data_IF_227197124784
#
_entry.id   IF_227197124784
#
_cell.length_a   1.000
_cell.length_b   1.000
_cell.length_c   1.000
_cell.angle_alpha   90.00
_cell.angle_beta   90.00
_cell.angle_gamma   90.00
#
_symmetry.space_group_name_H-M   'P 1'
#
loop_
_entity.id
_entity.type
_entity.pdbx_description
1 polymer ?
#
# COMPACT_ATOMS: atom_id res chain seq x y z
N UNK A 1 12.63 -6.98 -15.08
CA UNK A 1 12.27 -5.39 -13.96
C UNK A 1 11.11 -6.18 -13.14
N UNK A 2 11.14 -6.07 -11.61
CA UNK A 2 10.06 -6.83 -10.73
C UNK A 2 10.06 -5.69 -9.45
N UNK A 3 8.98 -5.89 -9.30
CA UNK A 3 8.25 -5.37 -7.80
C UNK A 3 9.06 -5.69 -6.60
N UNK A 4 9.72 -4.96 -5.49
CA UNK A 4 9.91 -5.59 -3.94
C UNK A 4 8.73 -4.48 -3.37
N UNK A 5 8.39 -5.06 -2.86
CA UNK A 5 7.08 -4.74 -1.48
C UNK A 5 8.26 -4.90 -0.22
N UNK A 6 8.44 -4.14 0.47
CA UNK A 6 9.14 -4.07 2.10
C UNK A 6 8.11 -3.82 2.77
N UNK A 7 7.27 -4.55 3.39
CA UNK A 7 6.14 -4.15 4.22
C UNK A 7 6.00 -4.84 5.41
N UNK A 8 4.40 -4.62 5.92
CA UNK A 8 4.08 -5.88 6.70
C UNK A 8 3.10 -7.04 5.94
N UNK A 9 3.08 -7.65 7.00
CA UNK A 9 1.54 -8.84 6.56
C UNK A 9 1.27 -9.03 8.02
N UNK A 10 0.07 -9.09 8.00
CA UNK A 10 -0.83 -9.54 9.15
C UNK A 10 -1.96 -10.14 8.70
N UNK A 11 -3.11 -10.51 9.99
CA UNK A 11 -3.94 -11.51 9.58
C UNK A 11 -5.29 -10.22 9.91
N UNK A 12 -6.19 -9.84 9.61
CA UNK A 12 -7.23 -9.03 9.61
C UNK A 12 -8.25 -9.53 10.10
N UNK A 13 -8.96 -9.25 11.53
CA UNK A 13 -9.88 -10.25 12.30
C UNK A 13 -11.41 -8.98 11.87
N UNK A 14 -12.05 -9.11 11.15
CA UNK A 14 -13.23 -8.50 10.93
C UNK A 14 -14.58 -9.05 12.09
N UNK A 15 -14.54 -7.77 12.98
CA UNK A 15 -16.39 -8.14 13.32
C UNK A 15 -17.06 -7.07 13.37
N UNK A 16 -18.09 -7.78 12.91
CA UNK A 16 -19.63 -7.24 12.34
C UNK A 16 -19.99 -7.04 13.87
N UNK A 17 -21.00 -5.44 13.53
CA UNK A 17 -21.82 -5.49 14.96
C UNK A 17 -22.40 -4.40 14.38
N UNK A 18 -23.86 -3.92 15.53
CA UNK A 18 -24.74 -3.52 15.35
C UNK A 18 -24.47 -1.56 15.18
N UNK A 19 -23.63 -1.35 16.54
CA UNK A 19 -22.70 -0.28 16.82
C UNK A 19 -21.42 -0.30 17.95
N UNK A 20 -20.39 -0.02 17.52
CA UNK A 20 -19.30 0.28 18.34
C UNK A 20 -19.41 0.10 19.73
N UNK A 21 -18.96 -0.93 20.60
CA UNK A 21 -18.67 -0.78 21.95
C UNK A 21 -18.43 0.53 22.81
N UNK A 22 -18.83 0.91 23.78
CA UNK A 22 -17.99 2.07 24.55
C UNK A 22 -17.67 1.93 25.45
N UNK A 23 -16.58 2.02 26.00
CA UNK A 23 -15.55 1.99 26.70
C UNK A 23 -16.00 1.00 28.34
N UNK A 24 -15.58 -0.15 28.74
CA UNK A 24 -16.24 -1.09 29.48
C UNK A 24 -17.09 -2.10 29.67
N UNK A 25 -17.66 -2.03 27.73
CA UNK A 25 -19.22 -2.44 27.06
C UNK A 25 -18.75 -3.58 26.46
N UNK A 26 -19.04 -4.64 27.10
CA UNK A 26 -19.31 -6.29 26.10
C UNK A 26 -20.07 -6.11 25.31
N UNK A 27 -19.82 -6.02 23.51
CA UNK A 27 -20.65 -6.73 22.72
C UNK A 27 -20.61 -7.51 22.06
N UNK A 28 -22.36 -8.67 21.65
CA UNK A 28 -21.56 -9.81 20.82
C UNK A 28 -21.50 -9.26 18.93
N UNK A 29 -20.73 -9.61 18.80
CA UNK A 29 -20.67 -9.60 17.33
C UNK A 29 -21.65 -10.29 16.16
N UNK A 30 -22.04 -10.40 15.85
CA UNK A 30 -23.29 -11.04 14.62
C UNK A 30 -22.08 -11.74 13.40
N UNK A 31 -21.17 -11.33 13.32
CA UNK A 31 -20.62 -12.19 12.05
C UNK A 31 -18.57 -11.79 12.49
N UNK A 32 -17.92 -12.76 12.11
CA UNK A 32 -16.46 -12.13 11.82
C UNK A 32 -15.59 -13.02 11.09
N UNK A 33 -15.09 -12.80 10.16
CA UNK A 33 -14.10 -13.55 9.59
C UNK A 33 -12.41 -13.20 9.47
N UNK A 34 -11.70 -13.73 9.30
CA UNK A 34 -10.33 -13.79 9.01
C UNK A 34 -9.93 -13.28 7.70
N UNK A 35 -9.07 -12.70 7.51
CA UNK A 35 -8.44 -12.34 6.33
C UNK A 35 -7.10 -12.47 6.06
N UNK A 36 -6.21 -12.42 4.78
CA UNK A 36 -4.96 -11.75 4.48
C UNK A 36 -4.81 -10.01 4.70
N UNK A 37 -4.44 -9.59 5.46
CA UNK A 37 -3.86 -8.01 5.74
C UNK A 37 -2.87 -7.88 5.88
N UNK A 38 -2.54 -6.54 6.16
CA UNK A 38 -0.80 -5.53 5.95
C UNK A 38 -1.06 -5.08 4.32
N UNK A 39 -0.38 -3.90 4.78
CA UNK A 39 -0.30 -3.04 3.56
C UNK A 39 0.65 -3.43 2.78
N UNK A 40 1.69 -4.07 2.81
CA UNK A 40 2.47 -4.61 2.19
C UNK A 40 1.99 -5.70 1.31
N UNK A 41 1.23 -6.78 1.91
CA UNK A 41 0.52 -8.05 1.23
C UNK A 41 -0.65 -7.62 0.69
N UNK A 42 -1.33 -6.85 0.72
CA UNK A 42 -2.40 -5.91 0.27
C UNK A 42 -1.51 -5.45 -1.33
N UNK A 43 -0.29 -4.61 -1.31
CA UNK A 43 0.49 -4.08 -2.19
C UNK A 43 0.68 -4.58 -2.88
N UNK A 44 1.44 -5.83 -2.78
CA UNK A 44 2.69 -6.97 -3.59
C UNK A 44 1.28 -7.60 -4.13
N UNK A 45 0.61 -7.96 -3.61
CA UNK A 45 -0.72 -9.13 -4.32
C UNK A 45 -1.27 -8.26 -5.70
N UNK A 46 -1.47 -6.89 -5.18
CA UNK A 46 -2.10 -5.84 -5.99
C UNK A 46 -0.86 -5.57 -7.20
N UNK A 47 0.48 -5.67 -7.22
CA UNK A 47 0.79 -5.40 -8.21
C UNK A 47 1.57 -7.06 -8.66
N UNK A 48 1.27 -8.05 -8.38
CA UNK A 48 1.22 -9.02 -8.81
C UNK A 48 0.02 -9.53 -9.70
N UNK A 49 -0.94 -8.86 -9.60
CA UNK A 49 -2.06 -8.98 -10.24
C UNK A 49 -2.32 -8.31 -11.42
N UNK A 50 -1.31 -7.32 -11.70
CA UNK A 50 -1.23 -6.41 -12.39
C UNK A 50 -0.05 -7.14 -13.58
N UNK A 51 0.18 -8.73 -13.81
CA UNK A 51 1.03 -9.36 -14.30
C UNK A 51 2.44 -9.21 -14.45
N UNK A 52 3.09 -8.48 -12.83
CA UNK A 52 4.48 -7.83 -12.93
C UNK A 52 5.33 -8.91 -12.11
N UNK A 53 6.38 -9.67 -12.30
CA UNK A 53 6.63 -10.40 -10.99
C UNK A 53 7.41 -9.37 -9.47
N UNK A 54 6.50 -10.57 -8.60
CA UNK A 54 6.93 -9.58 -7.12
C UNK A 54 7.76 -10.25 -6.30
N UNK A 55 8.17 -9.91 -5.27
CA UNK A 55 8.91 -10.11 -3.96
C UNK A 55 8.22 -9.44 -2.74
N UNK A 56 7.87 -9.99 -1.98
CA UNK A 56 7.39 -9.67 -0.68
C UNK A 56 8.43 -9.73 0.16
N UNK A 57 8.88 -8.79 0.54
CA UNK A 57 9.67 -9.02 2.25
C UNK A 57 9.00 -8.53 3.19
N UNK A 58 9.28 -9.20 4.34
CA UNK A 58 7.70 -8.82 5.30
C UNK A 58 8.23 -10.26 6.94
N UNK A 59 7.94 -10.16 7.63
CA UNK A 59 7.88 -10.95 8.61
C UNK A 59 6.48 -11.07 9.43
N UNK A 60 6.77 -12.79 9.60
CA UNK A 60 6.10 -13.26 10.68
C UNK A 60 6.09 -13.84 11.43
N UNK A 61 5.57 -14.24 12.92
CA UNK A 61 5.81 -15.39 13.83
C UNK A 61 6.05 -16.29 13.44
N UNK A 62 6.71 -17.62 14.36
CA UNK A 62 6.82 -18.78 14.37
C UNK A 62 5.45 -19.29 14.62
N UNK A 63 4.41 -19.23 14.32
CA UNK A 63 3.39 -19.71 14.73
C UNK A 63 2.15 -20.23 13.56
N UNK A 64 0.80 -20.20 14.20
CA UNK A 64 0.24 -21.15 13.13
C UNK A 64 -0.46 -19.99 11.92
N UNK A 65 -0.88 -18.91 12.89
CA UNK A 65 -0.77 -17.68 11.77
C UNK A 65 -0.12 -17.43 10.68
N UNK A 66 1.29 -17.36 10.79
CA UNK A 66 2.87 -17.37 10.25
C UNK A 66 2.73 -18.22 9.18
N UNK A 67 2.14 -19.46 9.45
CA UNK A 67 2.13 -20.77 8.30
C UNK A 67 1.21 -20.43 7.23
N UNK A 68 -0.18 -19.61 7.86
CA UNK A 68 -1.41 -19.53 7.50
C UNK A 68 -0.65 -18.38 6.02
N UNK A 69 -0.67 -17.40 6.83
CA UNK A 69 -0.21 -16.25 5.91
C UNK A 69 1.34 -17.07 4.82
N UNK A 70 1.42 -17.68 4.92
CA UNK A 70 3.09 -18.41 4.02
C UNK A 70 1.79 -19.04 2.97
N UNK A 71 1.46 -19.96 3.70
CA UNK A 71 0.48 -20.81 2.63
C UNK A 71 -0.73 -20.21 1.44
N UNK A 72 -1.21 -18.84 2.31
CA UNK A 72 -1.78 -17.95 1.73
C UNK A 72 -1.33 -17.25 0.10
N UNK A 73 -0.13 -16.59 0.35
CA UNK A 73 0.53 -15.98 -0.20
C UNK A 73 1.56 -16.45 -1.26
N UNK A 74 1.46 -18.02 -1.12
CA UNK A 74 1.83 -18.82 -2.44
C UNK A 74 0.80 -19.15 -3.22
N UNK A 75 -0.37 -18.58 -3.44
CA UNK A 75 -1.16 -18.65 -4.03
C UNK A 75 -1.49 -17.40 -4.68
N UNK A 76 -0.66 -15.83 -4.34
CA UNK A 76 -1.15 -14.92 -5.14
C UNK A 76 0.19 -14.29 -5.73
N UNK A 77 1.13 -14.63 -5.14
CA UNK A 77 2.49 -14.00 -5.57
C UNK A 77 3.90 -15.19 -5.56
N UNK A 78 4.33 -14.81 -6.69
CA UNK A 78 5.52 -15.27 -6.73
C UNK A 78 6.97 -15.84 -5.84
N UNK A 79 6.88 -14.71 -5.34
CA UNK A 79 7.91 -14.92 -4.22
C UNK A 79 7.61 -13.90 -2.71
N UNK A 80 7.53 -14.67 -2.15
CA UNK A 80 7.41 -14.04 -0.30
C UNK A 80 9.01 -14.60 0.29
N UNK A 81 9.44 -13.65 0.92
CA UNK A 81 10.82 -13.82 1.57
C UNK A 81 10.22 -13.50 3.16
N UNK A 82 9.94 -14.41 3.55
CA UNK A 82 9.08 -13.99 5.21
C UNK A 82 10.53 -14.62 6.49
N UNK A 83 10.97 -13.49 7.23
CA UNK A 83 11.46 -13.30 7.94
C UNK A 83 10.49 -13.97 9.72
N UNK A 84 11.38 -14.91 9.83
CA UNK A 84 10.09 -15.95 11.05
C UNK A 84 11.07 -14.80 12.22
N UNK A 85 10.48 -14.63 13.48
CA UNK A 85 10.44 -14.69 14.64
C UNK A 85 10.10 -15.30 15.83
N UNK A 86 10.35 -15.14 16.84
CA UNK A 86 9.54 -15.67 18.47
C UNK A 86 8.60 -14.63 18.83
N UNK A 87 7.83 -14.12 17.91
CA UNK A 87 6.98 -12.97 18.22
C UNK A 87 5.74 -13.88 17.89
N UNK A 88 4.30 -13.21 18.34
CA UNK A 88 3.27 -13.26 17.51
C UNK A 88 3.16 -12.97 16.05
N UNK A 89 2.56 -13.03 15.40
CA UNK A 89 2.24 -13.23 14.59
C UNK A 89 1.22 -11.80 13.77
N UNK A 90 1.70 -10.53 13.41
CA UNK A 90 0.87 -9.39 13.62
C UNK A 90 -0.57 -9.45 13.17
N UNK A 91 -1.53 -8.88 14.05
CA UNK A 91 -2.62 -9.32 13.69
C UNK A 91 -3.58 -8.02 13.64
N UNK A 92 -4.37 -7.76 13.05
CA UNK A 92 -5.64 -6.16 13.21
C UNK A 92 -6.59 -6.59 13.43
N UNK A 93 -7.74 -5.99 14.60
CA UNK A 93 -9.20 -6.61 14.86
C UNK A 93 -9.62 -5.39 14.59
N UNK A 94 -10.43 -5.47 13.71
CA UNK A 94 -11.24 -4.57 13.41
C UNK A 94 -12.91 -4.44 12.93
N UNK A 95 -13.47 -3.37 14.40
CA UNK A 95 -14.92 -3.67 14.32
C UNK A 95 -15.59 -3.15 13.52
N UNK A 96 -17.08 -3.23 12.90
CA UNK A 96 -17.36 -1.95 12.00
C UNK A 96 -18.39 -2.39 12.61
N UNK A 97 -19.32 -1.41 12.59
CA UNK A 97 -20.77 -0.81 12.66
C UNK A 97 -21.38 -1.05 11.64
N UNK A 98 -23.03 -0.81 11.94
CA UNK A 98 -23.74 -0.75 10.84
C UNK A 98 -24.03 0.26 10.08
N UNK A 99 -23.39 1.23 10.27
CA UNK A 99 -22.75 2.63 9.76
C UNK A 99 -21.93 2.91 8.82
N UNK A 100 -21.32 1.59 8.63
CA UNK A 100 -19.61 1.76 8.20
C UNK A 100 -18.67 2.50 9.10
N UNK A 101 -19.07 2.92 10.54
CA UNK A 101 -17.90 3.49 11.08
C UNK A 101 -16.66 2.10 11.85
N UNK A 102 -15.67 2.49 12.16
CA UNK A 102 -14.63 1.14 12.33
C UNK A 102 -13.63 1.82 13.61
N UNK A 103 -13.13 1.10 14.40
CA UNK A 103 -12.08 0.80 15.32
C UNK A 103 -11.28 -0.22 14.84
N UNK A 104 -9.70 0.10 14.80
CA UNK A 104 -8.72 -0.47 14.43
C UNK A 104 -7.67 -0.56 15.31
N UNK A 105 -7.35 -1.92 16.00
CA UNK A 105 -6.32 -2.13 16.72
C UNK A 105 -5.30 -3.36 15.79
N UNK A 106 -3.70 -2.92 16.13
CA UNK A 106 -3.03 -3.35 15.29
C UNK A 106 -1.77 -4.33 16.31
N UNK A 107 -1.84 -5.29 16.25
CA UNK A 107 -0.56 -5.82 16.94
C UNK A 107 0.33 -5.71 15.67
N UNK A 108 1.70 -5.33 16.31
CA UNK A 108 2.92 -4.89 14.84
C UNK A 108 4.00 -5.35 15.39
N UNK A 109 3.93 -6.34 16.26
CA UNK A 109 5.57 -6.26 17.32
C UNK A 109 6.03 -6.88 15.90
N UNK A 110 6.25 -7.84 14.82
CA UNK A 110 7.00 -8.77 13.75
C UNK A 110 7.38 -7.40 12.72
N UNK A 111 6.52 -6.85 12.06
CA UNK A 111 6.76 -5.30 11.82
C UNK A 111 7.70 -4.51 11.89
N UNK A 112 7.63 -4.03 13.39
CA UNK A 112 8.50 -3.08 14.26
C UNK A 112 9.68 -3.57 14.30
N UNK A 113 10.42 -5.06 14.64
CA UNK A 113 11.46 -6.02 14.67
C UNK A 113 11.88 -5.85 13.21
N UNK A 114 11.11 -6.14 12.17
CA UNK A 114 11.83 -6.51 10.50
C UNK A 114 12.87 -5.24 9.99
N UNK A 115 13.75 -6.24 9.70
CA UNK A 115 14.73 -5.21 9.05
C UNK A 115 15.53 -5.93 7.98
N UNK A 116 15.04 -5.78 6.36
CA UNK A 116 15.66 -6.79 5.56
C UNK A 116 16.65 -6.53 5.00
N UNK A 117 17.63 -4.96 5.68
CA UNK A 117 18.79 -4.88 5.50
C UNK A 117 20.15 -5.76 6.56
N UNK A 118 19.07 -6.36 7.56
CA UNK A 118 20.18 -7.38 8.30
C UNK A 118 20.48 -8.39 7.81
N UNK A 119 19.61 -8.97 6.49
CA UNK A 119 20.05 -10.02 5.78
C UNK A 119 20.82 -9.55 4.37
N UNK A 120 21.51 -10.20 3.90
CA UNK A 120 22.24 -10.15 2.50
C UNK A 120 21.65 -10.20 1.66
N UNK A 121 20.68 -10.99 1.83
CA UNK A 121 19.50 -12.03 0.54
C UNK A 121 18.87 -10.18 -0.23
N UNK A 122 18.41 -9.21 0.99
CA UNK A 122 17.76 -8.49 0.25
C UNK A 122 18.71 -7.59 -0.80
N UNK A 123 19.86 -7.00 -0.66
CA UNK A 123 20.73 -6.64 -1.25
C UNK A 123 21.15 -7.09 -2.49
N UNK A 124 21.25 -8.57 -2.60
CA UNK A 124 21.75 -9.34 -3.31
C UNK A 124 20.78 -9.70 -4.73
N UNK A 125 19.17 -9.11 -3.94
CA UNK A 125 18.11 -9.79 -4.97
C UNK A 125 17.75 -8.77 -5.83
N UNK A 126 18.00 -6.88 -5.05
CA UNK A 126 17.14 -6.27 -5.83
C UNK A 126 18.05 -5.54 -6.89
N UNK A 127 18.07 -5.51 -8.10
CA UNK A 127 18.95 -5.32 -9.31
C UNK A 127 18.43 -3.48 -9.58
N UNK A 128 19.27 -3.08 -10.88
CA UNK A 128 19.12 -1.65 -11.61
C UNK A 128 17.35 -2.04 -12.29
N UNK A 129 16.11 -0.83 -12.22
CA UNK A 129 15.50 -0.99 -12.93
C UNK A 129 14.39 -1.50 -12.42
N UNK A 130 14.40 -2.16 -11.13
CA UNK A 130 13.64 -2.73 -10.35
C UNK A 130 12.40 -1.81 -9.36
N UNK A 131 11.54 -1.83 -9.03
CA UNK A 131 10.37 -1.28 -8.44
C UNK A 131 10.83 -1.33 -7.05
N UNK A 132 11.07 -0.25 -5.89
CA UNK A 132 10.96 -0.85 -4.73
C UNK A 132 9.63 -0.11 -3.64
N UNK A 133 8.56 -0.63 -3.26
CA UNK A 133 7.53 -0.29 -2.38
C UNK A 133 7.45 0.07 -1.44
N UNK A 134 7.74 1.00 -0.15
CA UNK A 134 7.36 0.50 1.22
C UNK A 134 6.58 1.53 1.55
N UNK A 135 5.85 1.16 3.41
CA UNK A 135 5.15 1.98 3.65
C UNK A 135 5.49 2.27 4.85
N UNK A 136 3.92 3.19 5.78
CA UNK A 136 4.30 3.31 7.36
C UNK A 136 4.79 2.50 8.40
N UNK A 137 4.60 1.10 7.88
CA UNK A 137 4.11 0.20 8.99
C UNK A 137 5.74 0.00 9.73
N UNK A 138 6.74 -0.24 8.92
CA UNK A 138 8.33 -0.28 9.64
C UNK A 138 8.74 0.61 10.21
N UNK A 139 9.95 0.87 11.06
CA UNK A 139 10.17 1.70 11.67
C UNK A 139 10.57 2.60 10.89
N UNK A 140 11.01 4.35 11.02
CA UNK A 140 11.64 4.97 10.07
C UNK A 140 12.66 5.10 9.83
N UNK A 141 13.48 4.13 10.22
CA UNK A 141 15.17 4.03 10.16
C UNK A 141 15.09 3.05 9.51
N UNK A 142 14.49 2.30 9.38
CA UNK A 142 14.74 0.95 8.41
C UNK A 142 13.75 1.49 7.46
N UNK A 143 12.78 2.17 6.91
CA UNK A 143 12.05 2.46 6.02
C UNK A 143 13.23 3.45 5.14
N UNK A 144 13.86 4.30 5.71
CA UNK A 144 14.57 5.55 5.07
C UNK A 144 15.78 4.84 4.50
N UNK A 145 16.76 3.40 5.37
CA UNK A 145 17.65 2.30 5.28
C UNK A 145 17.46 2.36 3.63
N UNK A 146 16.23 1.32 3.82
CA UNK A 146 16.06 0.47 2.28
C UNK A 146 15.80 1.41 1.27
N UNK A 147 14.60 2.35 1.51
CA UNK A 147 14.45 3.36 0.31
C UNK A 147 16.19 4.20 -0.08
N UNK A 148 17.06 4.23 0.79
CA UNK A 148 18.09 4.77 0.03
C UNK A 148 19.09 3.51 0.09
N UNK A 149 18.87 2.49 0.22
CA UNK A 149 19.75 1.44 -0.44
C UNK A 149 19.30 0.91 -1.99
N UNK A 150 17.52 1.12 -1.98
CA UNK A 150 17.17 0.92 -3.47
C UNK A 150 17.83 2.00 -4.50
N UNK A 151 17.75 3.31 -4.00
CA UNK A 151 18.30 4.40 -4.41
C UNK A 151 19.72 4.34 -5.18
N UNK A 152 20.62 3.89 -4.37
CA UNK A 152 22.09 3.46 -4.51
C UNK A 152 21.96 2.22 -5.93
N UNK A 153 21.15 1.49 -5.70
CA UNK A 153 20.79 0.35 -6.51
C UNK A 153 20.51 0.32 -8.15
N UNK A 154 20.08 1.80 -8.29
CA UNK A 154 19.10 2.21 -9.50
C UNK A 154 17.38 1.70 -9.73
N UNK A 155 17.12 1.16 -8.19
CA UNK A 155 15.74 1.42 -8.39
C UNK A 155 14.77 2.59 -8.14
N UNK A 156 13.92 2.36 -9.18
CA UNK A 156 12.78 3.16 -8.91
C UNK A 156 12.00 2.90 -7.52
N UNK A 157 11.38 4.35 -6.38
CA UNK A 157 11.65 4.35 -5.05
C UNK A 157 10.48 4.51 -4.90
N UNK A 158 9.05 3.89 -4.44
CA UNK A 158 7.80 4.59 -3.95
C UNK A 158 7.26 4.43 -2.51
N UNK A 159 7.01 5.15 -1.95
CA UNK A 159 7.06 5.31 -0.41
C UNK A 159 4.96 5.63 -0.08
N UNK A 160 4.72 5.02 0.07
CA UNK A 160 3.25 5.25 0.79
C UNK A 160 3.29 5.62 1.85
N UNK A 161 3.34 6.70 2.17
CA UNK A 161 3.73 7.31 3.73
C UNK A 161 2.57 6.76 4.59
N UNK A 162 2.01 5.78 4.95
CA UNK A 162 1.05 5.50 5.47
C UNK A 162 1.21 4.06 6.19
N UNK A 163 0.81 3.84 7.96
CA UNK A 163 0.50 4.34 8.43
C UNK A 163 1.61 5.65 8.44
N UNK A 164 0.68 7.24 9.04
CA UNK A 164 1.88 7.68 9.94
C UNK A 164 2.00 7.56 11.39
N UNK A 165 3.24 7.79 11.62
CA UNK A 165 3.67 7.57 13.01
C UNK A 165 3.82 8.47 13.61
N UNK A 166 3.27 9.18 14.88
CA UNK A 166 3.54 10.44 15.49
C UNK A 166 5.06 10.38 16.04
N UNK A 167 5.82 11.53 15.84
CA UNK A 167 7.24 11.63 16.46
C UNK A 167 8.03 10.44 15.62
N UNK A 168 7.57 10.10 14.32
CA UNK A 168 8.62 8.75 13.51
C UNK A 168 8.89 10.00 12.18
N UNK A 169 9.30 10.97 11.94
CA UNK A 169 8.78 11.76 10.59
C UNK A 169 9.94 10.58 8.97
N UNK A 170 8.92 10.84 8.55
CA UNK A 170 9.24 10.15 6.76
C UNK A 170 10.57 10.95 6.09
N UNK A 171 11.52 9.91 6.01
CA UNK A 171 12.19 11.04 4.91
C UNK A 171 11.92 10.82 3.72
N UNK A 172 11.80 11.79 2.49
CA UNK A 172 11.85 11.77 1.56
C UNK A 172 13.03 12.07 0.57
N UNK A 173 13.87 11.88 1.01
CA UNK A 173 15.15 12.42 -0.22
C UNK A 173 15.36 11.32 -0.93
N UNK A 174 15.37 10.53 -0.64
CA UNK A 174 15.65 8.65 -1.79
C UNK A 174 14.17 8.40 -1.91
N UNK A 175 13.25 9.00 -2.11
CA UNK A 175 11.38 8.80 -3.32
C UNK A 175 11.21 9.37 -4.36
N UNK A 176 11.19 8.26 -4.95
CA UNK A 176 10.87 8.57 -6.34
C UNK A 176 9.43 9.32 -6.55
N UNK A 177 8.42 8.61 -5.78
CA UNK A 177 6.83 8.63 -5.54
C UNK A 177 6.65 8.83 -4.30
N UNK A 178 6.34 9.46 -3.65
CA UNK A 178 5.42 9.57 -2.70
C UNK A 178 3.80 9.42 -2.52
N UNK A 179 3.23 8.59 -1.82
CA UNK A 179 1.83 8.61 -2.36
C UNK A 179 1.12 8.70 -0.62
N UNK A 180 0.20 9.86 -0.99
CA UNK A 180 -0.42 10.11 0.61
C UNK A 180 -2.04 10.32 0.08
N UNK A 181 -2.97 10.09 1.05
CA UNK A 181 -3.85 10.83 1.04
C UNK A 181 -4.21 12.29 1.97
N UNK A 182 -5.34 12.65 1.76
CA UNK A 182 -5.66 14.23 2.01
C UNK A 182 -5.19 14.43 3.15
N UNK A 183 -5.41 13.60 3.96
CA UNK A 183 -5.10 13.81 5.45
C UNK A 183 -3.75 13.50 5.94
N UNK A 184 -3.25 12.54 5.74
CA UNK A 184 -1.75 12.61 5.47
C UNK A 184 -0.94 13.63 4.85
N UNK A 185 -1.30 14.05 3.70
CA UNK A 185 -0.20 14.90 2.78
C UNK A 185 -1.00 16.72 3.76
N UNK A 186 -2.09 17.07 4.69
CA UNK A 186 -2.17 17.71 5.57
C UNK A 186 -1.44 17.48 6.73
N UNK A 187 -1.18 16.55 7.06
CA UNK A 187 -0.20 15.79 8.51
C UNK A 187 0.70 16.31 8.21
N UNK A 188 1.84 16.29 7.09
CA UNK A 188 2.87 15.77 6.67
C UNK A 188 3.62 17.66 6.44
N UNK A 189 2.46 18.23 5.59
CA UNK A 189 2.71 19.24 4.73
C UNK A 189 2.41 20.63 5.38
N UNK A 190 0.94 20.63 6.60
CA UNK A 190 0.10 21.67 7.12
C UNK A 190 -0.37 22.23 6.15
N UNK A 191 -0.45 21.94 5.40
CA UNK A 191 -2.10 22.37 4.15
C UNK A 191 -3.07 21.92 4.05
N UNK A 192 -4.13 21.80 3.82
CA UNK A 192 -5.10 21.36 3.45
C UNK A 192 -5.58 21.43 2.10
N UNK A 193 -4.81 22.09 0.98
CA UNK A 193 -5.01 22.02 -0.43
C UNK A 193 -3.74 21.00 -0.88
N UNK A 194 -4.54 20.15 -1.42
CA UNK A 194 -3.80 19.39 -2.08
C UNK A 194 -2.42 19.23 -2.90
N UNK A 195 -2.43 21.02 -4.00
CA UNK A 195 -1.60 20.94 -4.77
C UNK A 195 -0.14 21.28 -4.19
N UNK A 196 -0.73 22.34 -2.96
CA UNK A 196 0.07 22.95 -1.81
C UNK A 196 0.94 21.81 -0.72
N UNK A 197 0.25 21.39 -0.65
CA UNK A 197 0.53 19.79 0.13
C UNK A 197 1.37 18.67 -0.45
N UNK A 198 1.44 18.78 -2.18
CA UNK A 198 2.17 17.84 -3.00
C UNK A 198 3.19 18.60 -3.16
N UNK A 199 3.09 20.11 -3.16
CA UNK A 199 4.36 21.49 -3.65
C UNK A 199 5.04 20.88 -2.10
N UNK A 200 5.02 20.94 -1.15
CA UNK A 200 5.88 20.99 0.30
C UNK A 200 6.28 19.54 0.55
N UNK A 201 5.86 18.36 0.18
CA UNK A 201 6.46 17.07 -0.02
C UNK A 201 7.59 17.30 -0.83
N UNK A 202 7.48 17.56 -2.00
CA UNK A 202 8.34 18.11 -2.94
C UNK A 202 9.46 18.93 -2.22
N UNK A 203 9.24 19.86 -1.80
CA UNK A 203 9.98 20.45 -1.35
C UNK A 203 11.19 20.01 0.02
N UNK A 204 10.34 19.07 0.61
CA UNK A 204 11.05 18.16 1.76
C UNK A 204 12.10 16.78 1.01
N UNK A 205 12.12 16.86 -0.35
CA UNK A 205 12.91 15.87 -0.76
C UNK A 205 12.57 14.83 -1.82
N UNK A 206 11.05 14.73 -1.55
CA UNK A 206 10.28 13.82 -2.58
C UNK A 206 10.72 14.26 -4.31
N UNK A 207 10.67 13.23 -5.31
CA UNK A 207 10.57 14.16 -6.80
C UNK A 207 9.66 14.22 -7.15
N UNK A 208 8.11 13.39 -7.19
CA UNK A 208 7.04 13.33 -6.99
C UNK A 208 5.78 12.57 -5.94
N UNK A 209 4.95 13.48 -6.34
CA UNK A 209 3.89 13.02 -5.41
C UNK A 209 2.52 13.11 -6.05
N UNK A 210 1.59 11.87 -5.31
CA UNK A 210 0.56 11.29 -5.89
C UNK A 210 0.03 11.59 -4.37
N UNK A 211 -1.76 12.49 -4.24
CA UNK A 211 -2.21 12.94 -3.34
C UNK A 211 -3.45 12.32 -3.67
N UNK A 212 -4.05 11.28 -3.68
CA UNK A 212 -5.26 10.53 -3.56
C UNK A 212 -6.45 11.24 -2.79
N UNK A 213 -7.91 11.53 -3.26
CA UNK A 213 -8.54 12.34 -3.12
C UNK A 213 -10.17 11.51 -3.24
N UNK A 214 -9.88 10.20 -2.71
CA UNK A 214 -10.64 9.87 -2.68
C UNK A 214 -11.67 9.98 -3.98
N UNK A 215 -12.94 9.88 -4.05
CA UNK A 215 -14.26 10.10 -4.46
C UNK A 215 -14.19 10.61 -5.84
N UNK A 216 -12.66 11.77 -5.76
CA UNK A 216 -12.87 12.59 -6.62
C UNK A 216 -11.41 12.39 -7.37
N UNK A 217 -10.71 11.23 -7.06
CA UNK A 217 -9.60 10.63 -8.15
C UNK A 217 -8.38 10.79 -7.27
N UNK A 218 -6.99 11.75 -8.05
CA UNK A 218 -6.19 12.16 -7.93
C UNK A 218 -5.35 12.74 -8.07
N UNK A 219 -4.45 13.51 -7.58
CA UNK A 219 -3.83 14.57 -8.19
C UNK A 219 -2.37 13.72 -8.30
N UNK A 220 -1.53 14.29 -9.20
CA UNK A 220 -0.06 13.88 -9.77
C UNK A 220 0.99 14.99 -9.51
N UNK A 221 1.58 15.51 -9.16
CA UNK A 221 2.69 16.68 -9.22
C UNK A 221 4.18 15.94 -9.43
N UNK A 222 4.94 16.51 -10.66
CA UNK A 222 5.72 15.47 -10.65
C UNK A 222 7.15 16.30 -10.92
N UNK A 223 7.11 17.71 -10.05
CA UNK A 223 8.57 18.48 -9.81
C UNK A 223 7.48 20.33 -9.60
N UNK A 224 8.09 20.34 -9.06
CA UNK A 224 7.67 22.01 -7.75
C UNK A 224 7.25 22.96 -9.13
N UNK A 225 8.01 22.82 -9.78
CA UNK A 225 7.76 24.07 -10.83
C UNK A 225 6.38 22.81 -12.12
N UNK A 226 6.20 21.87 -12.00
CA UNK A 226 4.64 21.29 -13.00
C UNK A 226 3.83 21.85 -12.37
N UNK A 227 3.31 21.52 -13.74
CA UNK A 227 1.48 21.84 -13.28
C UNK A 227 0.96 20.60 -12.73
N UNK A 228 0.00 20.62 -11.60
CA UNK A 228 -0.84 19.59 -11.11
C UNK A 228 -1.85 18.80 -12.24
N UNK A 229 -1.56 17.66 -12.11
CA UNK A 229 -2.01 16.74 -13.14
C UNK A 229 -3.36 16.00 -12.37
N UNK A 230 -4.62 16.24 -12.53
CA UNK A 230 -5.89 15.88 -11.20
C UNK A 230 -6.08 14.31 -12.87
N UNK A 231 -6.25 13.74 -12.11
CA UNK A 231 -6.99 12.26 -12.40
C UNK A 231 -8.52 11.94 -12.01
N UNK A 232 -9.17 11.73 -12.81
CA UNK A 232 -10.60 11.92 -11.89
C UNK A 232 -10.87 10.54 -11.61
N UNK A 233 -11.90 10.14 -10.47
CA UNK A 233 -12.01 8.47 -9.86
C UNK A 233 -13.20 8.64 -11.10
N UNK A 234 -13.49 6.96 -11.62
CA UNK A 234 -14.47 6.30 -12.04
C UNK A 234 -16.10 6.30 -11.29
N UNK A 235 -17.10 6.49 -11.81
CA UNK A 235 -18.71 6.94 -11.05
C UNK A 235 -18.64 5.25 -10.74
N UNK A 236 -18.79 4.95 -9.29
CA UNK A 236 -19.06 4.01 -8.84
C UNK A 236 -20.18 3.47 -7.76
N UNK A 237 -20.51 3.09 -7.29
CA UNK A 237 -21.27 2.66 -6.04
C UNK A 237 -20.52 2.13 -5.23
N UNK A 238 -20.16 2.85 -4.23
CA UNK A 238 -18.97 2.43 -2.91
C UNK A 238 -19.94 1.56 -1.95
N UNK A 239 -19.47 0.59 -1.93
CA UNK A 239 -19.46 -0.60 -0.55
C UNK A 239 -18.47 -0.62 0.08
N UNK A 240 -16.75 -0.61 0.23
CA UNK A 240 -16.08 -0.43 0.95
C UNK A 240 -14.45 0.18 0.61
N UNK A 241 -14.49 0.97 0.97
CA UNK A 241 -13.32 1.89 0.57
C UNK A 241 -11.55 1.50 1.02
N UNK A 242 -12.22 0.28 2.41
CA UNK A 242 -10.30 -0.79 2.89
C UNK A 242 -9.97 -1.29 1.77
N UNK A 243 -8.59 -0.83 1.71
CA UNK A 243 -7.73 -1.28 0.80
C UNK A 243 -7.40 -0.84 -0.51
N UNK A 244 -8.47 0.36 -0.70
CA UNK A 244 -8.25 1.10 -2.29
C UNK A 244 -6.72 1.46 -2.44
N UNK A 245 -6.39 2.60 -1.41
CA UNK A 245 -5.13 2.77 -1.51
C UNK A 245 -4.13 2.13 -1.56
N UNK A 246 -3.92 0.69 -1.26
CA UNK A 246 -3.40 -0.58 -1.51
C UNK A 246 -3.17 -0.52 -2.83
N UNK A 247 -4.71 -1.32 -3.65
CA UNK A 247 -4.77 -1.40 -4.64
C UNK A 247 -4.00 -0.32 -5.70
N UNK A 248 -4.47 1.06 -5.66
CA UNK A 248 -4.38 2.04 -6.43
C UNK A 248 -2.62 2.04 -6.24
N UNK A 249 -1.76 1.65 -5.14
CA UNK A 249 -0.24 1.36 -4.43
C UNK A 249 0.58 0.57 -5.73
N UNK A 250 0.00 -0.67 -5.21
CA UNK A 250 0.25 -2.32 -6.05
C UNK A 250 0.28 -2.06 -7.56
N UNK A 251 -1.11 -1.58 -7.83
CA UNK A 251 -1.27 -1.18 -9.39
C UNK A 251 -0.23 0.01 -10.22
N UNK A 252 0.01 0.70 -9.51
CA UNK A 252 0.70 1.92 -9.98
C UNK A 252 2.26 1.53 -9.75
N UNK A 253 2.99 0.60 -9.12
CA UNK A 253 4.18 0.10 -9.08
C UNK A 253 4.03 -1.09 -10.64
N UNK A 254 3.26 -1.86 -10.74
CA UNK A 254 2.93 -2.74 -11.70
C UNK A 254 3.02 -2.02 -13.09
N UNK A 255 2.58 -1.27 -13.33
CA UNK A 255 2.47 -0.83 -14.42
C UNK A 255 3.92 0.10 -14.39
N UNK A 256 4.53 0.83 -13.86
CA UNK A 256 5.83 1.32 -14.18
C UNK A 256 6.69 0.01 -14.25
N UNK A 257 7.14 -0.82 -13.71
CA UNK A 257 7.69 -2.21 -13.79
C UNK A 257 7.15 -2.79 -15.57
N UNK A 258 6.26 -2.41 -16.12
CA UNK A 258 5.63 -2.94 -17.52
C UNK A 258 6.45 -1.26 -18.74
N UNK A 259 7.20 -0.21 -17.35
CA UNK A 259 7.96 0.59 -18.52
C UNK A 259 6.51 2.05 -18.73
N UNK A 260 5.76 1.96 -18.60
CA UNK A 260 4.42 3.05 -18.41
C UNK A 260 4.76 3.75 -17.98
N UNK A 261 4.43 5.28 -18.68
CA UNK A 261 4.87 6.34 -18.07
C UNK A 261 3.97 6.70 -16.60
N UNK A 262 4.26 7.57 -15.95
CA UNK A 262 4.20 7.63 -14.37
C UNK A 262 2.19 8.21 -14.68
N UNK A 263 1.67 9.06 -15.48
CA UNK A 263 0.42 9.27 -15.64
C UNK A 263 -0.62 8.53 -16.16
N UNK A 264 -0.34 7.72 -16.85
CA UNK A 264 -0.81 6.31 -17.52
C UNK A 264 -0.45 5.30 -16.51
N UNK A 265 0.14 5.00 -15.80
CA UNK A 265 0.09 4.20 -14.84
C UNK A 265 -0.83 4.52 -13.74
N UNK A 266 -0.81 5.93 -13.71
CA UNK A 266 -1.67 6.42 -11.94
C UNK A 266 -3.16 6.63 -12.60
N UNK A 267 -3.44 6.48 -13.95
CA UNK A 267 -4.58 6.36 -14.24
C UNK A 267 -5.35 5.22 -13.94
N UNK A 268 -4.62 3.73 -14.28
CA UNK A 268 -5.05 2.52 -14.48
C UNK A 268 -5.10 2.42 -12.80
N UNK A 269 -4.39 2.54 -12.02
CA UNK A 269 -4.46 2.51 -10.77
C UNK A 269 -5.40 3.24 -10.06
N UNK A 270 -6.04 4.41 -10.62
CA UNK A 270 -7.44 5.08 -10.44
C UNK A 270 -8.64 4.20 -10.58
N UNK A 271 -8.54 3.47 -12.06
CA UNK A 271 -9.61 2.83 -12.29
C UNK A 271 -9.47 1.70 -11.43
N UNK A 272 -8.55 0.88 -11.69
CA UNK A 272 -8.66 -0.36 -10.50
C UNK A 272 -8.81 -0.24 -8.96
N UNK A 273 -8.73 0.74 -8.60
CA UNK A 273 -9.33 1.43 -6.81
C UNK A 273 -10.83 2.03 -7.10
N UNK A 274 -11.10 2.35 -8.56
CA UNK A 274 -12.83 2.37 -8.54
C UNK A 274 -13.49 0.86 -7.96
N UNK A 275 -13.09 0.16 -9.23
CA UNK A 275 -13.36 -1.43 -8.64
C UNK A 275 -12.88 -2.40 -7.35
N UNK A 276 -12.06 -1.86 -6.98
CA UNK A 276 -11.69 -2.12 -5.29
C UNK A 276 -12.84 -1.51 -4.29
N UNK A 277 -13.38 -0.26 -4.76
CA UNK A 277 -14.14 0.02 -3.86
C UNK A 277 -16.34 -0.24 -3.91
N UNK A 278 -16.49 -0.78 -4.98
CA UNK A 278 -17.55 -1.30 -5.27
C UNK A 278 -17.44 -3.13 -4.64
N UNK A 279 -16.61 -3.25 -4.31
CA UNK A 279 -16.64 -4.91 -3.07
C UNK A 279 -16.46 -4.67 -1.88
N UNK A 280 -16.52 -5.54 -1.03
CA UNK A 280 -16.45 -5.60 0.38
C UNK A 280 -14.97 -6.81 0.45
N UNK A 281 -14.24 -5.74 2.05
CA UNK A 281 -12.82 -6.52 2.22
C UNK A 281 -11.46 -5.78 1.97
N UNK A 282 -10.46 -6.05 1.87
CA UNK A 282 -9.04 -5.21 1.46
C UNK A 282 -8.39 -6.47 0.65
N UNK A 283 -8.38 -7.35 0.47
CA UNK A 283 -7.31 -8.00 -0.31
C UNK A 283 -8.40 -8.74 -1.25
N UNK A 284 -9.86 -9.05 -0.86
CA UNK A 284 -10.66 -9.57 -1.59
C UNK A 284 -11.62 -8.63 -2.36
N UNK A 285 -11.09 -7.57 -2.53
CA UNK A 285 -12.20 -6.54 -3.12
C UNK A 285 -10.84 -6.42 -4.33
N UNK A 286 -9.97 -6.55 -4.15
CA UNK A 286 -8.54 -6.36 -5.27
C UNK A 286 -8.93 -7.09 -6.96
N UNK A 287 -8.80 -5.97 -7.30
CA UNK A 287 -9.36 -7.10 -8.94
C UNK A 287 -8.28 -7.79 -9.31
N UNK A 288 -8.88 -8.91 -10.17
CA UNK A 288 -8.72 -9.92 -10.67
C UNK A 288 -7.50 -10.10 -11.29
N UNK A 289 -6.49 -10.75 -11.89
CA UNK A 289 -5.25 -10.71 -13.32
C UNK A 289 -6.13 -10.42 -14.48
N UNK A 290 -7.67 -11.02 -15.07
CA UNK A 290 -7.81 -10.66 -15.63
C UNK A 290 -9.00 -9.31 -16.09
N UNK A 291 -9.47 -8.89 -14.85
CA UNK A 291 -9.83 -7.53 -15.25
C UNK A 291 -8.96 -6.85 -15.32
N UNK A 292 -7.76 -6.56 -14.78
CA UNK A 292 -6.62 -5.58 -14.85
C UNK A 292 -5.80 -5.76 -15.78
N UNK A 293 -5.70 -7.02 -16.62
CA UNK A 293 -5.74 -7.26 -18.00
C UNK A 293 -6.31 -6.60 -19.17
N UNK A 294 -8.16 -6.56 -19.04
CA UNK A 294 -8.47 -5.46 -19.54
C UNK A 294 -8.17 -4.12 -19.62
N UNK A 295 -8.30 -3.85 -18.04
CA UNK A 295 -8.19 -2.46 -17.82
C UNK A 295 -6.97 -1.44 -18.45
N UNK A 296 -5.36 -2.46 -18.45
CA UNK A 296 -4.00 -2.09 -19.15
C UNK A 296 -4.44 -1.77 -20.61
N UNK A 297 -4.85 -2.78 -21.33
CA UNK A 297 -5.49 -3.07 -22.63
C UNK A 297 -6.49 -2.01 -23.44
N UNK A 298 -6.95 -1.34 -22.67
CA UNK A 298 -7.95 -0.16 -23.18
C UNK A 298 -7.39 0.75 -22.85
N UNK A 299 -6.73 1.30 -21.71
CA UNK A 299 -5.91 2.14 -21.82
C UNK A 299 -4.24 2.41 -23.10
N UNK A 300 -4.42 1.21 -23.65
CA UNK A 300 -3.63 1.53 -25.00
C UNK A 300 -4.10 1.11 -26.23
N UNK A 301 -5.17 1.76 -26.16
CA UNK A 301 -6.11 1.80 -27.35
C UNK A 301 -6.47 3.25 -27.52
N UNK A 302 -6.30 4.27 -26.03
CA UNK A 302 -7.05 5.43 -26.21
C UNK A 302 -5.76 6.64 -25.93
N UNK A 303 -4.75 6.27 -25.99
CA UNK A 303 -3.22 6.99 -25.70
C UNK A 303 -2.39 6.20 -26.59
N UNK A 304 -2.51 6.10 -27.99
CA UNK A 304 -1.05 5.70 -29.04
C UNK A 304 0.36 6.07 -28.27
#
# INVERSE_FOLDING_TARGET
MRVHVVGNVCIDTTFRLDRLPEAGETRNAFGHADGLGGKGANQAVAAARAGVPVTLWAAIGRDANGAWIRETLAGEIDSACLTEFDLPTDRSTVAVDAVGENIILSGVSCALTFDPLAQTKFLDTIAPDDVLVMQGNLSGAVTGACLQAGRVKGLTTILNASPLVAGEPLGFANVDFVIVNEGEAQAISGSREPALAAARIIESGARRVIVTLGSRGCLLLTGINAAPAYIEAPKVSVIDTSGAGDVLCGIFAGCLTRGMHPQRAIRIAVEAAGLAVARAGTLSSCPTAKELSALIKTSETEHP
#
